data_IF_230455703188
#
_entry.id   IF_230455703188
#
_cell.length_a   1.000
_cell.length_b   1.000
_cell.length_c   1.000
_cell.angle_alpha   90.00
_cell.angle_beta   90.00
_cell.angle_gamma   90.00
#
_symmetry.space_group_name_H-M   'P 1'
#
loop_
_entity.id
_entity.type
_entity.pdbx_description
1 polymer ?
#
# COMPACT_ATOMS: atom_id res chain seq x y z
N UNK A 1 0.95 1.85 -3.55
CA UNK A 1 2.63 2.31 -2.14
C UNK A 1 3.73 2.97 -2.92
N UNK A 2 3.64 4.28 -2.95
CA UNK A 2 4.63 4.89 -3.84
C UNK A 2 5.82 5.96 -2.81
N UNK A 3 5.71 6.21 -2.35
CA UNK A 3 6.57 6.93 -1.18
C UNK A 3 8.06 6.57 -0.73
N UNK A 4 7.73 5.18 0.40
CA UNK A 4 9.13 4.64 1.28
C UNK A 4 10.08 4.27 -0.01
N UNK A 5 9.65 3.70 -0.97
CA UNK A 5 10.60 3.26 -2.23
C UNK A 5 11.20 4.43 -3.03
N UNK A 6 11.07 5.62 -3.27
CA UNK A 6 10.96 6.49 -4.23
C UNK A 6 11.04 5.85 -5.25
N UNK A 7 10.11 4.82 -5.74
CA UNK A 7 9.58 4.04 -6.96
C UNK A 7 8.49 4.65 -7.43
N UNK A 8 7.92 5.90 -6.89
CA UNK A 8 5.90 6.19 -7.06
C UNK A 8 6.50 6.18 -8.80
N UNK A 9 6.56 7.33 -9.33
CA UNK A 9 6.31 7.58 -10.57
C UNK A 9 7.08 6.67 -11.97
N UNK A 10 7.94 5.57 -11.62
CA UNK A 10 8.51 4.59 -12.22
C UNK A 10 7.36 3.38 -12.32
N UNK A 11 6.69 2.89 -10.91
CA UNK A 11 5.80 2.15 -11.06
C UNK A 11 4.26 2.71 -11.62
N UNK A 12 3.95 3.60 -11.47
CA UNK A 12 3.00 3.93 -11.89
C UNK A 12 3.06 4.36 -13.43
N UNK A 13 4.10 4.73 -14.32
CA UNK A 13 4.45 4.57 -15.78
C UNK A 13 4.49 2.94 -16.22
N UNK A 14 4.81 2.09 -14.94
CA UNK A 14 4.96 0.79 -15.63
C UNK A 14 3.31 0.36 -15.61
N UNK A 15 2.87 0.44 -14.35
CA UNK A 15 1.26 -0.15 -14.18
C UNK A 15 0.52 0.30 -15.44
N UNK A 16 0.35 1.52 -16.16
CA UNK A 16 0.01 2.23 -16.97
C UNK A 16 0.08 1.74 -18.37
N UNK A 17 1.23 1.33 -18.88
CA UNK A 17 1.83 0.20 -20.02
C UNK A 17 1.29 -0.98 -20.02
N UNK A 18 0.55 -1.69 -19.20
CA UNK A 18 -0.47 -2.72 -19.16
C UNK A 18 -1.52 -2.51 -19.96
N UNK A 19 -1.57 -3.53 -21.51
CA UNK A 19 -3.01 -3.55 -22.01
C UNK A 19 -4.53 -3.67 -21.16
N UNK A 20 -5.43 -3.12 -21.21
CA UNK A 20 -6.56 -3.63 -20.28
C UNK A 20 -6.21 -3.63 -19.05
N UNK A 21 -5.04 -2.88 -18.24
CA UNK A 21 -4.98 -2.85 -16.82
C UNK A 21 -6.34 -1.87 -16.70
N UNK A 22 -7.50 -1.96 -15.58
CA UNK A 22 -8.18 -0.85 -14.90
C UNK A 22 -7.46 -0.72 -13.73
N UNK A 23 -6.96 0.34 -13.94
CA UNK A 23 -6.15 1.01 -12.86
C UNK A 23 -7.20 1.79 -11.98
N UNK A 24 -7.30 1.58 -10.69
CA UNK A 24 -7.95 2.75 -9.56
C UNK A 24 -7.02 3.53 -8.40
N UNK A 25 -6.87 4.78 -8.59
CA UNK A 25 -5.92 5.25 -7.63
C UNK A 25 -6.27 5.09 -6.06
N UNK A 26 -5.27 4.96 -5.27
CA UNK A 26 -5.53 4.69 -3.71
C UNK A 26 -5.40 5.73 -3.36
N UNK A 27 -5.95 6.56 -2.49
CA UNK A 27 -6.40 7.61 -1.34
C UNK A 27 -5.57 7.67 -0.53
N UNK A 28 -4.16 8.25 0.01
CA UNK A 28 -3.47 8.34 0.79
C UNK A 28 -2.13 7.21 0.45
N UNK A 29 -1.97 7.01 -0.88
CA UNK A 29 -0.98 6.17 -1.55
C UNK A 29 0.49 6.19 -0.67
N UNK A 30 0.84 7.51 -0.21
CA UNK A 30 2.07 7.75 0.35
C UNK A 30 1.73 7.70 1.47
N UNK A 31 1.21 7.58 2.01
CA UNK A 31 1.32 6.73 3.54
C UNK A 31 1.49 5.12 3.76
N UNK A 32 2.41 5.09 5.30
CA UNK A 32 2.53 4.15 5.41
C UNK A 32 1.93 3.04 5.67
N UNK A 33 2.07 2.01 5.55
CA UNK A 33 1.03 0.94 5.79
C UNK A 33 1.13 1.00 7.54
N UNK A 34 2.10 1.18 8.16
CA UNK A 34 2.51 0.39 9.55
C UNK A 34 3.34 0.27 10.07
N UNK A 35 4.13 -0.77 9.37
CA UNK A 35 4.76 -2.16 9.39
C UNK A 35 6.45 -1.35 9.67
N UNK A 36 7.02 -0.61 9.09
CA UNK A 36 7.86 0.23 9.16
C UNK A 36 9.46 -1.04 9.41
N UNK A 37 10.20 -1.46 8.92
CA UNK A 37 10.05 -3.04 9.49
C UNK A 37 10.18 -3.93 10.29
N UNK A 38 9.71 -3.50 11.64
CA UNK A 38 9.63 -4.37 12.80
C UNK A 38 8.85 -3.47 13.91
N UNK A 39 8.41 -2.42 13.55
CA UNK A 39 7.55 -1.50 14.18
C UNK A 39 6.10 -1.80 14.50
N UNK A 40 5.65 -2.34 13.53
CA UNK A 40 4.48 -3.40 13.74
C UNK A 40 4.34 -4.13 15.35
N UNK A 41 5.34 -4.91 14.94
CA UNK A 41 5.89 -6.22 16.38
C UNK A 41 6.36 -4.76 17.70
N UNK A 42 6.94 -3.54 17.64
CA UNK A 42 7.50 -3.06 18.95
C UNK A 42 6.08 -2.56 19.31
N UNK A 43 5.15 -1.82 18.27
CA UNK A 43 4.02 -0.98 18.38
C UNK A 43 3.18 -1.72 18.00
N UNK A 44 2.11 -2.53 18.18
CA UNK A 44 1.34 -2.88 17.53
C UNK A 44 -0.30 -1.83 17.29
N UNK A 45 -0.55 -1.36 18.89
CA UNK A 45 -1.93 -1.04 18.85
C UNK A 45 -1.49 0.78 17.61
N UNK A 46 -0.37 1.08 18.00
CA UNK A 46 -0.27 2.77 17.08
C UNK A 46 0.11 1.97 15.33
N UNK A 47 0.55 1.04 15.13
CA UNK A 47 0.76 0.28 13.49
C UNK A 47 -0.76 0.11 13.16
N UNK A 48 -1.64 -0.55 13.90
CA UNK A 48 -2.67 -1.49 14.00
C UNK A 48 -3.86 0.36 13.63
N UNK A 49 -3.65 1.19 14.32
CA UNK A 49 -4.53 2.45 13.73
C UNK A 49 -4.19 2.90 12.35
N UNK A 50 -3.05 2.92 12.48
CA UNK A 50 -2.35 3.15 11.04
C UNK A 50 -2.90 2.59 9.91
N UNK A 51 -2.70 1.03 9.92
CA UNK A 51 -3.19 0.10 9.08
C UNK A 51 -4.32 0.06 8.54
N UNK A 52 -5.22 0.72 10.03
CA UNK A 52 -6.96 0.61 9.86
C UNK A 52 -7.36 1.62 8.54
N UNK A 53 -6.55 2.87 8.51
CA UNK A 53 -6.73 3.91 7.76
C UNK A 53 -6.30 3.63 6.69
N UNK A 54 -5.66 3.03 6.21
CA UNK A 54 -5.10 2.03 4.82
C UNK A 54 -6.33 1.13 4.06
N UNK A 55 -6.69 0.44 5.08
CA UNK A 55 -7.36 -0.64 4.64
C UNK A 55 -9.01 -0.11 4.06
N UNK A 56 -9.10 0.99 5.20
CA UNK A 56 -10.19 1.85 4.47
C UNK A 56 -10.31 2.05 3.58
N UNK A 57 -9.51 2.94 2.88
CA UNK A 57 -9.01 3.09 1.62
C UNK A 57 -8.89 2.48 0.66
N UNK A 58 -8.07 1.18 0.86
CA UNK A 58 -8.28 0.15 -0.45
C UNK A 58 -10.02 -0.50 -0.59
N UNK A 59 -10.42 -0.59 0.47
CA UNK A 59 -11.56 -1.40 0.19
C UNK A 59 -12.30 -0.21 -0.41
N UNK A 60 -12.58 0.52 0.07
CA UNK A 60 -13.51 2.12 -1.21
C UNK A 60 -12.94 2.01 -2.14
N UNK A 61 -11.66 1.69 -2.93
CA UNK A 61 -12.00 1.13 -4.36
C UNK A 61 -12.11 0.56 -4.98
N UNK A 62 -12.55 -0.58 -4.39
CA UNK A 62 -13.74 -2.09 -4.92
C UNK A 62 -12.26 -2.62 -5.70
N UNK A 63 -11.27 -2.18 -5.41
CA UNK A 63 -9.92 -3.05 -6.61
C UNK A 63 -9.48 -4.73 -5.65
N UNK A 64 -9.64 -5.69 -7.08
CA UNK A 64 -9.34 -6.78 -6.75
C UNK A 64 -8.25 -7.15 -6.10
N UNK A 65 -7.13 -6.47 -6.35
CA UNK A 65 -5.66 -6.50 -5.94
C UNK A 65 -4.58 -4.77 -6.09
N UNK A 66 -4.28 -5.33 -4.76
CA UNK A 66 -3.72 -4.44 -4.64
C UNK A 66 -1.76 -4.22 -5.18
N UNK A 67 -1.18 -3.90 -5.55
CA UNK A 67 0.06 -3.91 -6.13
C UNK A 67 1.00 -3.06 -4.81
N UNK A 68 2.21 -3.47 -4.72
CA UNK A 68 2.79 -3.04 -3.66
C UNK A 68 4.62 -3.66 -3.87
N UNK A 69 5.58 -2.66 -4.60
CA UNK A 69 6.53 -3.54 -4.22
C UNK A 69 7.70 -3.43 -3.16
N UNK A 70 6.71 -3.33 -1.88
CA UNK A 70 7.51 -3.41 -0.30
C UNK A 70 7.10 -4.62 0.51
N UNK A 71 8.07 -5.66 0.22
CA UNK A 71 7.23 -7.08 1.41
C UNK A 71 6.78 -6.73 2.88
N UNK A 72 7.33 -5.85 3.49
CA UNK A 72 6.51 -5.64 4.80
C UNK A 72 5.25 -5.50 4.64
N UNK A 73 4.70 -4.22 3.42
CA UNK A 73 3.88 -4.03 3.48
C UNK A 73 2.62 -5.05 2.68
N UNK A 74 3.13 -6.10 1.72
CA UNK A 74 2.40 -7.24 1.42
C UNK A 74 2.26 -7.52 2.87
N UNK A 75 2.98 -8.26 3.57
CA UNK A 75 3.02 -9.34 4.68
C UNK A 75 2.13 -8.09 6.15
N UNK A 76 2.13 -7.50 5.88
CA UNK A 76 1.51 -6.53 7.07
C UNK A 76 0.13 -6.70 6.59
N UNK A 77 -0.68 -6.15 5.58
CA UNK A 77 -1.89 -5.59 5.01
C UNK A 77 -2.39 -6.72 4.56
N UNK A 78 -1.75 -8.26 4.17
CA UNK A 78 -2.27 -8.75 3.42
C UNK A 78 -2.42 -10.48 5.14
N UNK A 79 -1.65 -10.27 5.93
CA UNK A 79 -1.73 -11.03 6.97
C UNK A 79 -3.28 -10.42 8.04
#
# INVERSE_FOLDING_TARGET
>A
MLYGQHAGDASLKMLKSIPNLNFTNLEGTERCCGAAGIYNLLEPQMSGQVLQEKLRNIEATGATTLATGNPGCQMHIGA
#
